data_IF_629513951242
#
_entry.id   IF_629513951242
#
_cell.length_a   1.000
_cell.length_b   1.000
_cell.length_c   1.000
_cell.angle_alpha   90.00
_cell.angle_beta   90.00
_cell.angle_gamma   90.00
#
_symmetry.space_group_name_H-M   'P 1'
#
loop_
_entity.id
_entity.type
_entity.pdbx_description
1 polymer ?
#
# COMPACT_ATOMS: atom_id res chain seq x y z
N UNK A 1 41.93 44.72 36.60
CA UNK A 1 41.66 44.28 35.18
C UNK A 1 40.66 43.10 34.87
N UNK A 2 39.38 43.49 35.40
CA UNK A 2 38.08 42.59 35.46
C UNK A 2 37.14 41.99 34.23
N UNK A 3 37.76 42.60 32.80
CA UNK A 3 37.09 42.70 31.83
C UNK A 3 37.16 41.35 30.67
N UNK A 4 38.09 40.28 30.80
CA UNK A 4 38.67 39.71 30.18
C UNK A 4 38.39 38.52 30.26
N UNK A 5 38.06 38.11 31.65
CA UNK A 5 37.46 36.95 31.86
C UNK A 5 35.89 36.49 31.27
N UNK A 6 35.23 37.70 31.07
CA UNK A 6 33.48 37.40 30.56
C UNK A 6 33.25 37.38 29.50
N UNK A 7 34.36 37.80 28.38
CA UNK A 7 34.63 37.54 26.76
C UNK A 7 34.24 36.32 26.34
N UNK A 8 35.61 35.68 26.93
CA UNK A 8 35.54 33.86 26.91
C UNK A 8 34.63 32.82 26.94
N UNK A 9 33.90 33.27 28.43
CA UNK A 9 32.72 32.83 28.77
C UNK A 9 30.89 32.76 27.22
N UNK A 10 31.12 34.00 26.93
CA UNK A 10 30.07 34.33 25.87
C UNK A 10 30.61 33.04 24.34
N UNK A 11 31.39 33.08 24.01
CA UNK A 11 32.41 32.68 22.95
C UNK A 11 32.11 31.03 22.65
N UNK A 12 32.02 30.08 24.20
CA UNK A 12 32.23 28.83 24.03
C UNK A 12 30.96 28.19 23.95
N UNK A 13 29.78 28.67 24.71
CA UNK A 13 28.45 28.16 24.28
C UNK A 13 27.57 28.47 23.05
N UNK A 14 28.35 29.62 22.24
CA UNK A 14 27.30 29.64 20.56
C UNK A 14 27.69 28.40 19.61
N UNK A 15 29.03 27.27 20.31
CA UNK A 15 29.20 26.44 18.90
C UNK A 15 28.82 25.17 19.71
N UNK A 16 27.74 24.97 20.70
CA UNK A 16 27.33 23.86 21.23
C UNK A 16 25.95 23.40 20.84
N UNK A 17 25.49 24.55 20.05
CA UNK A 17 24.21 24.20 19.60
C UNK A 17 24.27 24.58 17.65
N UNK A 18 25.28 23.94 17.00
CA UNK A 18 25.03 23.25 16.01
C UNK A 18 23.75 22.25 16.02
N UNK A 19 22.59 22.52 15.34
CA UNK A 19 21.09 21.68 15.62
C UNK A 19 21.69 20.30 15.21
N UNK A 20 21.16 19.41 15.66
CA UNK A 20 21.63 17.76 15.22
C UNK A 20 20.05 17.69 14.63
N UNK A 21 20.41 18.81 13.24
CA UNK A 21 19.68 18.46 12.10
C UNK A 21 19.92 17.08 11.86
N UNK A 22 19.58 16.14 12.73
CA UNK A 22 19.20 14.86 12.26
C UNK A 22 18.11 14.24 11.47
N UNK A 23 18.17 14.84 10.10
CA UNK A 23 17.43 14.38 9.03
C UNK A 23 17.36 13.24 9.27
N UNK A 24 16.49 12.28 10.01
CA UNK A 24 16.19 11.52 9.54
C UNK A 24 15.57 11.42 8.25
N UNK A 25 16.68 11.32 7.40
CA UNK A 25 16.49 10.44 5.80
C UNK A 25 15.38 9.23 5.90
N UNK A 26 14.26 9.79 5.83
CA UNK A 26 13.49 8.34 5.64
C UNK A 26 13.73 7.84 4.49
N UNK A 27 13.57 6.58 4.68
CA UNK A 27 14.28 6.15 3.87
C UNK A 27 13.45 6.32 2.31
N UNK A 28 13.79 6.44 1.15
CA UNK A 28 12.73 6.83 0.16
C UNK A 28 11.79 5.11 -0.34
N UNK A 29 10.56 5.17 1.00
CA UNK A 29 10.07 3.98 0.14
C UNK A 29 9.27 4.35 -1.07
N UNK A 30 9.96 3.71 -1.94
CA UNK A 30 8.67 3.76 -2.81
C UNK A 30 7.91 3.12 -3.39
N UNK A 31 7.24 2.76 -2.46
CA UNK A 31 5.84 2.22 -2.14
C UNK A 31 5.45 1.75 -0.43
N UNK A 32 4.23 2.00 -0.23
CA UNK A 32 3.48 1.32 0.92
C UNK A 32 2.84 0.71 0.74
N UNK A 33 2.96 -0.28 1.21
CA UNK A 33 2.21 -1.84 1.30
C UNK A 33 1.59 -2.68 2.17
N UNK A 34 -0.03 -3.03 2.43
CA UNK A 34 -0.11 -4.43 2.86
C UNK A 34 -0.41 -5.59 2.21
N UNK A 35 0.34 -6.59 2.69
CA UNK A 35 1.04 -7.98 1.90
C UNK A 35 -0.91 -8.79 2.23
N UNK A 36 -0.10 -9.84 2.10
CA UNK A 36 -1.37 -10.69 1.87
C UNK A 36 -2.40 -11.07 3.00
N UNK A 37 -3.34 -10.60 2.84
CA UNK A 37 -4.53 -10.66 3.88
C UNK A 37 -5.49 -11.27 3.58
N UNK A 38 -5.81 -12.36 4.55
CA UNK A 38 -7.58 -12.78 4.79
C UNK A 38 -8.69 -11.93 5.09
N UNK A 39 -9.17 -11.93 3.60
CA UNK A 39 -10.02 -10.69 3.53
C UNK A 39 -11.71 -12.04 3.48
N UNK A 40 -11.61 -13.09 3.26
CA UNK A 40 -13.00 -13.46 3.28
C UNK A 40 -12.05 -15.32 3.67
N UNK A 41 -12.87 -16.05 4.17
CA UNK A 41 -12.79 -17.57 4.45
C UNK A 41 -13.91 -18.62 4.67
N UNK A 42 -13.66 -19.51 4.42
CA UNK A 42 -15.04 -20.89 4.51
C UNK A 42 -13.80 -21.56 5.00
N UNK A 43 -14.49 -22.94 5.24
CA UNK A 43 -13.97 -24.03 5.64
C UNK A 43 -12.87 -24.90 5.03
N UNK A 44 -13.21 -24.53 3.19
CA UNK A 44 -12.24 -25.16 2.43
C UNK A 44 -11.34 -24.49 1.42
N UNK A 45 -11.72 -22.97 1.62
CA UNK A 45 -10.88 -21.89 0.77
C UNK A 45 -11.01 -20.42 1.67
N UNK A 46 -9.97 -19.75 1.21
CA UNK A 46 -9.46 -18.47 1.85
C UNK A 46 -8.99 -17.34 0.61
N UNK A 47 -9.95 -16.25 0.32
CA UNK A 47 -10.08 -15.17 -0.39
C UNK A 47 -8.77 -13.76 0.07
N UNK A 48 -7.86 -13.44 -0.40
CA UNK A 48 -6.85 -12.81 0.05
C UNK A 48 -6.77 -11.73 -0.75
N UNK A 49 -6.62 -10.36 -0.41
CA UNK A 49 -6.08 -9.36 -1.30
C UNK A 49 -4.53 -8.43 -0.80
N UNK A 50 -4.08 -7.99 -1.33
CA UNK A 50 -2.54 -7.16 -1.13
C UNK A 50 -3.54 -6.02 -1.66
N UNK A 51 -3.00 -4.72 -1.01
CA UNK A 51 -2.57 -3.25 -1.51
C UNK A 51 -1.23 -2.70 -1.38
N UNK A 52 -0.91 -2.00 -2.36
CA UNK A 52 -0.16 -0.83 -2.63
C UNK A 52 -0.30 0.13 -2.82
N UNK A 53 0.05 1.57 -2.40
CA UNK A 53 0.23 2.81 -2.99
C UNK A 53 1.71 3.35 -3.14
N UNK A 54 2.61 4.04 -4.38
CA UNK A 54 3.20 4.32 -4.26
C UNK A 54 2.72 5.70 -5.44
N UNK A 55 3.93 6.75 -4.34
CA UNK A 55 4.12 8.07 -4.83
C UNK A 55 5.52 8.19 -5.23
N UNK A 56 5.50 9.26 -6.25
CA UNK A 56 7.17 8.98 -7.18
C UNK A 56 6.82 10.78 -7.24
N UNK A 57 8.02 11.63 -7.24
CA UNK A 57 8.47 12.74 -7.21
C UNK A 57 9.65 13.02 -8.60
N UNK A 58 9.69 11.84 -9.12
CA UNK A 58 10.87 12.92 -10.65
C UNK A 58 11.39 11.02 -11.35
N UNK A 59 11.12 11.38 -12.56
CA UNK A 59 11.37 10.12 -12.93
C UNK A 59 10.40 9.43 -14.19
N UNK A 60 10.67 8.29 -14.31
CA UNK A 60 10.11 7.45 -15.15
C UNK A 60 8.30 6.57 -14.40
N UNK A 61 8.47 6.13 -13.21
CA UNK A 61 7.61 5.94 -12.60
C UNK A 61 6.20 6.88 -11.92
N UNK A 62 4.90 5.97 -12.20
CA UNK A 62 3.84 7.22 -11.97
C UNK A 62 3.34 7.22 -11.00
N UNK A 63 2.22 7.88 -10.14
CA UNK A 63 1.84 7.77 -8.76
C UNK A 63 0.63 6.82 -9.19
N UNK A 64 1.31 5.61 -8.80
CA UNK A 64 0.54 3.87 -8.77
C UNK A 64 0.00 3.07 -7.85
N UNK A 65 -1.16 2.60 -8.00
CA UNK A 65 -1.85 2.10 -6.85
C UNK A 65 -2.19 0.64 -7.50
N UNK A 66 -2.00 -0.71 -6.83
CA UNK A 66 -1.82 -1.82 -6.96
C UNK A 66 -2.83 -2.38 -6.04
N UNK A 67 -3.56 -3.26 -6.48
CA UNK A 67 -4.41 -4.31 -6.21
C UNK A 67 -4.02 -5.90 -6.67
N UNK A 68 -4.35 -7.03 -5.60
CA UNK A 68 -4.19 -7.97 -6.21
C UNK A 68 -5.03 -9.42 -5.15
N UNK A 69 -5.78 -9.84 -5.80
CA UNK A 69 -6.40 -10.90 -5.10
C UNK A 69 -6.07 -12.21 -5.02
N UNK A 70 -6.13 -13.55 -4.48
CA UNK A 70 -5.92 -14.45 -4.45
C UNK A 70 -6.41 -15.52 -3.85
N UNK A 71 -6.38 -16.57 -3.95
CA UNK A 71 -7.52 -17.51 -3.26
C UNK A 71 -6.77 -18.70 -2.97
N UNK A 72 -6.41 -19.24 -1.77
CA UNK A 72 -5.91 -20.33 -1.34
C UNK A 72 -6.89 -21.64 -0.51
N UNK A 73 -6.33 -22.58 -0.70
CA UNK A 73 -7.12 -24.04 -0.14
C UNK A 73 -6.83 -23.65 1.35
N UNK A 74 -7.45 -24.09 2.32
CA UNK A 74 -7.64 -24.03 3.92
C UNK A 74 -7.55 -24.95 4.29
N UNK A 75 -6.75 -25.64 4.73
CA UNK A 75 -5.89 -26.55 5.43
C UNK A 75 -6.63 -26.80 6.87
N UNK A 76 -6.71 -28.19 7.26
CA UNK A 76 -7.30 -28.98 8.43
C UNK A 76 -7.24 -27.77 9.70
N UNK A 77 -5.88 -27.14 9.61
CA UNK A 77 -5.17 -26.48 10.83
C UNK A 77 -5.56 -25.17 10.54
N UNK A 78 -6.39 -24.61 9.71
CA UNK A 78 -6.70 -22.92 9.70
C UNK A 78 -6.26 -22.65 8.61
N UNK A 79 -4.87 -22.89 8.60
CA UNK A 79 -3.63 -22.25 7.54
C UNK A 79 -4.50 -22.49 5.71
N UNK A 80 -4.09 -20.90 5.35
CA UNK A 80 -4.55 -20.69 4.26
C UNK A 80 -3.16 -21.21 3.26
N UNK A 81 -3.20 -21.58 2.15
CA UNK A 81 -2.14 -21.91 1.22
C UNK A 81 -2.68 -22.17 -0.27
N UNK A 82 -1.86 -21.38 -1.34
CA UNK A 82 -2.07 -21.17 -2.89
C UNK A 82 -2.22 -21.63 -3.89
N UNK A 83 -3.27 -22.94 -3.24
CA UNK A 83 -2.93 -23.92 -4.47
C UNK A 83 -4.20 -23.87 -4.65
N UNK A 84 -4.82 -23.05 -4.57
CA UNK A 84 -6.32 -22.92 -5.30
C UNK A 84 -6.50 -22.76 -6.58
N UNK A 85 -7.38 -22.80 -7.65
CA UNK A 85 -7.92 -22.61 -8.54
C UNK A 85 -9.26 -22.25 -8.68
N UNK A 86 -9.73 -21.25 -10.00
CA UNK A 86 -10.67 -20.50 -10.10
C UNK A 86 -10.92 -19.32 -10.70
N UNK A 87 -12.05 -18.48 -10.06
CA UNK A 87 -12.19 -17.11 -11.12
C UNK A 87 -11.86 -16.35 -10.39
N UNK A 88 -11.50 -15.06 -10.30
CA UNK A 88 -11.27 -14.32 -9.51
C UNK A 88 -11.61 -12.99 -10.16
N UNK A 89 -11.85 -11.45 -9.21
CA UNK A 89 -11.91 -10.79 -9.65
C UNK A 89 -11.22 -9.11 -8.76
N UNK A 90 -10.39 -8.31 -8.76
CA UNK A 90 -9.96 -7.34 -7.97
C UNK A 90 -10.37 -6.00 -9.15
N UNK A 91 -10.34 -5.29 -8.12
CA UNK A 91 -10.49 -3.70 -8.57
C UNK A 91 -9.48 -2.97 -7.44
N UNK A 92 -9.40 -1.61 -7.53
CA UNK A 92 -8.80 -0.77 -6.72
C UNK A 92 -9.32 0.48 -6.09
N UNK A 93 -9.71 1.25 -5.43
CA UNK A 93 -9.81 2.67 -5.17
C UNK A 93 -8.73 3.40 -4.49
N UNK A 94 -8.34 4.54 -4.79
CA UNK A 94 -7.45 5.46 -4.36
C UNK A 94 -8.23 6.05 -3.58
N UNK A 95 -8.06 6.34 -2.35
CA UNK A 95 -8.60 7.51 -0.91
C UNK A 95 -7.39 8.64 -0.78
N UNK A 96 -8.24 9.66 -0.86
CA UNK A 96 -7.41 11.04 -0.05
C UNK A 96 -8.25 10.97 1.68
N UNK A 97 -6.91 11.78 2.52
CA UNK A 97 -7.46 12.12 3.73
C UNK A 97 -8.00 13.46 3.84
N UNK A 98 -9.29 13.69 4.01
CA UNK A 98 -9.46 15.03 4.18
C UNK A 98 -10.06 15.93 5.38
N UNK A 99 -9.22 15.52 6.62
CA UNK A 99 -8.85 15.70 7.73
C UNK A 99 -10.09 14.84 8.45
N UNK A 100 -10.70 14.35 8.09
CA UNK A 100 -11.64 13.31 8.80
C UNK A 100 -11.76 12.16 9.12
N UNK A 101 -11.80 11.78 7.18
CA UNK A 101 -11.86 10.62 6.53
C UNK A 101 -11.10 10.20 5.23
N UNK A 102 -10.68 9.30 5.12
CA UNK A 102 -10.84 8.48 4.11
C UNK A 102 -11.85 8.83 2.99
N UNK A 103 -11.85 9.54 1.79
CA UNK A 103 -12.62 10.21 1.00
C UNK A 103 -11.83 9.70 -0.55
N UNK A 104 -12.92 8.74 -1.63
CA UNK A 104 -12.71 8.54 -2.80
C UNK A 104 -12.24 9.98 -4.00
N UNK A 105 -11.38 9.06 -4.41
CA UNK A 105 -10.26 9.97 -5.21
C UNK A 105 -10.49 9.65 -6.58
N UNK A 106 -10.07 8.17 -6.61
CA UNK A 106 -9.74 7.73 -8.38
C UNK A 106 -10.33 6.24 -7.98
N UNK A 107 -10.63 5.42 -8.91
CA UNK A 107 -10.57 4.04 -9.03
C UNK A 107 -10.71 2.86 -10.26
N UNK A 108 -10.22 2.20 -10.22
CA UNK A 108 -10.20 1.31 -11.25
C UNK A 108 -11.44 0.61 -11.26
N UNK A 109 -11.88 -0.01 -12.95
CA UNK A 109 -13.09 -1.50 -12.78
C UNK A 109 -12.12 -2.51 -12.36
N UNK A 110 -13.32 -3.29 -12.31
CA UNK A 110 -13.16 -4.94 -12.00
C UNK A 110 -12.34 -5.32 -12.86
N UNK A 111 -11.43 -6.01 -12.91
CA UNK A 111 -10.49 -6.92 -13.43
C UNK A 111 -10.62 -8.14 -12.77
N UNK A 112 -11.15 -8.87 -14.01
CA UNK A 112 -11.61 -10.62 -13.74
C UNK A 112 -10.31 -11.31 -14.77
N UNK A 113 -10.09 -12.46 -13.98
CA UNK A 113 -9.18 -13.50 -14.15
C UNK A 113 -9.12 -14.75 -13.39
N UNK A 114 -8.74 -15.99 -13.93
CA UNK A 114 -8.18 -16.98 -13.52
C UNK A 114 -7.44 -16.98 -11.79
N UNK A 115 -7.40 -17.72 -11.32
CA UNK A 115 -6.33 -18.20 -9.69
C UNK A 115 -5.92 -19.22 -10.21
N UNK A 116 -4.66 -19.35 -9.82
CA UNK A 116 -3.87 -20.47 -9.63
C UNK A 116 -2.68 -20.52 -11.02
N UNK A 117 -2.68 -19.49 -11.43
CA UNK A 117 -1.40 -19.30 -12.49
C UNK A 117 -0.12 -19.34 -12.06
N UNK A 118 0.70 -20.36 -12.03
CA UNK A 118 2.07 -20.12 -11.86
C UNK A 118 3.12 -19.83 -12.53
N UNK A 119 2.97 -19.48 -14.18
CA UNK A 119 3.52 -19.11 -14.96
C UNK A 119 3.01 -17.77 -15.34
N UNK A 120 4.50 -16.70 -15.34
CA UNK A 120 4.24 -15.21 -15.71
C UNK A 120 5.36 -14.27 -15.15
N UNK A 121 5.30 -13.32 -15.52
CA UNK A 121 6.79 -12.24 -15.61
C UNK A 121 6.77 -12.24 -14.09
N UNK A 122 6.08 -12.60 -13.31
CA UNK A 122 6.18 -11.90 -11.70
C UNK A 122 6.01 -13.94 -11.69
N UNK A 123 6.70 -14.48 -10.73
CA UNK A 123 6.31 -15.59 -10.89
C UNK A 123 5.67 -16.78 -9.64
N UNK A 124 4.80 -17.21 -9.38
CA UNK A 124 4.05 -17.66 -7.94
C UNK A 124 1.97 -17.45 -8.62
N UNK A 125 1.56 -19.08 -7.59
CA UNK A 125 0.20 -18.86 -7.88
C UNK A 125 -0.79 -17.43 -7.88
N UNK A 126 -1.00 -16.48 -8.79
CA UNK A 126 -1.59 -15.24 -8.90
C UNK A 126 -3.37 -15.71 -9.24
N UNK A 127 -3.55 -14.68 -8.63
CA UNK A 127 -5.18 -14.01 -9.58
C UNK A 127 -5.39 -12.63 -10.38
N UNK A 128 -6.10 -12.50 -10.21
CA UNK A 128 -6.17 -10.82 -11.06
C UNK A 128 -5.70 -9.89 -10.43
N UNK A 129 -4.81 -9.21 -11.13
CA UNK A 129 -3.94 -7.64 -10.39
C UNK A 129 -4.29 -6.56 -11.03
N UNK A 130 -4.66 -5.55 -10.41
CA UNK A 130 -4.89 -4.40 -10.87
C UNK A 130 -4.13 -3.43 -10.89
N UNK A 131 -4.26 -2.19 -11.49
CA UNK A 131 -2.57 -1.65 -11.69
C UNK A 131 -3.81 -0.06 -11.80
N UNK A 132 -3.40 1.11 -11.29
CA UNK A 132 -3.87 2.31 -11.43
C UNK A 132 -2.88 3.80 -11.46
N UNK A 133 -2.48 4.22 -12.07
CA UNK A 133 -2.19 5.60 -12.49
C UNK A 133 -3.08 6.57 -11.86
N UNK A 134 -3.25 6.81 -10.52
CA UNK A 134 -4.37 7.70 -9.83
C UNK A 134 -4.22 9.29 -10.12
N UNK A 135 -2.65 9.49 -10.89
CA UNK A 135 -2.52 11.00 -11.24
C UNK A 135 -1.63 11.65 -10.47
N UNK A 136 -1.38 11.17 -9.21
CA UNK A 136 -0.55 11.84 -8.16
C UNK A 136 -1.69 12.52 -7.32
N UNK A 137 -1.24 14.45 -7.13
CA UNK A 137 -2.42 15.25 -6.04
C UNK A 137 -3.97 15.76 -7.04
N UNK A 138 -4.30 14.80 -7.67
CA UNK A 138 -5.29 14.85 -8.31
C UNK A 138 -6.36 15.65 -7.96
N UNK A 139 -6.65 15.11 -6.96
CA UNK A 139 -7.47 15.25 -5.46
C UNK A 139 -6.97 16.50 -4.13
N UNK A 140 -6.08 17.26 -4.55
CA UNK A 140 -5.64 17.88 -3.54
C UNK A 140 -4.25 17.39 -3.01
N UNK A 141 -2.96 17.99 -2.28
CA UNK A 141 -2.14 17.70 -1.55
C UNK A 141 -2.40 17.21 -0.42
N UNK A 142 -2.36 15.96 0.35
CA UNK A 142 -3.23 15.21 1.63
C UNK A 142 -1.93 13.87 1.00
N UNK A 143 -2.57 12.98 2.25
CA UNK A 143 -2.32 11.34 2.64
C UNK A 143 -3.27 10.82 1.71
N UNK A 144 -2.60 9.77 0.98
CA UNK A 144 -3.15 9.19 -0.47
C UNK A 144 -3.15 7.33 -0.11
N UNK A 145 -4.31 6.24 -0.20
CA UNK A 145 -3.76 5.23 0.48
C UNK A 145 -4.74 4.63 -0.84
N UNK A 146 -4.56 3.20 -1.16
CA UNK A 146 -5.01 2.41 -1.52
C UNK A 146 -5.96 1.65 -1.26
N UNK A 147 -7.25 0.71 -1.44
CA UNK A 147 -8.20 -0.04 -1.26
C UNK A 147 -8.09 -1.02 -2.15
N UNK A 148 -7.32 -2.24 -2.04
CA UNK A 148 -7.84 -2.92 -2.97
C UNK A 148 -9.26 -4.21 -2.58
N UNK A 149 -10.14 -4.29 -3.25
CA UNK A 149 -10.98 -5.26 -3.06
C UNK A 149 -10.56 -6.68 -3.89
N UNK A 150 -10.67 -7.50 -3.46
CA UNK A 150 -10.20 -9.30 -3.80
C UNK A 150 -11.78 -10.23 -3.50
N UNK A 151 -12.00 -10.81 -4.47
CA UNK A 151 -13.36 -11.39 -4.55
C UNK A 151 -13.10 -12.90 -5.48
N UNK A 152 -13.56 -13.79 -5.40
CA UNK A 152 -13.64 -15.23 -5.61
C UNK A 152 -15.18 -15.65 -5.89
N UNK A 153 -15.11 -16.04 -7.52
CA UNK A 153 -16.23 -16.41 -7.80
C UNK A 153 -17.05 -18.19 -7.22
N UNK A 154 -17.94 -18.31 -6.51
CA UNK A 154 -18.12 -19.62 -5.83
C UNK A 154 -19.12 -20.13 -7.33
N UNK A 155 -19.52 -19.43 -7.94
CA UNK A 155 -20.31 -20.48 -9.14
C UNK A 155 -22.14 -19.84 -8.79
N UNK A 156 -22.19 -19.19 -7.61
CA UNK A 156 -23.82 -18.68 -7.31
C UNK A 156 -23.27 -17.18 -7.07
N UNK A 157 -21.97 -16.48 -6.37
CA UNK A 157 -22.06 -15.05 -6.71
C UNK A 157 -20.08 -15.08 -6.09
N UNK A 158 -20.25 -13.62 -6.01
CA UNK A 158 -18.47 -13.47 -5.62
C UNK A 158 -18.89 -13.18 -4.07
N UNK A 159 -17.46 -13.65 -3.46
CA UNK A 159 -17.21 -13.31 -2.23
C UNK A 159 -16.17 -12.80 -1.97
N UNK A 160 -15.88 -12.21 -1.04
CA UNK A 160 -14.33 -11.60 -0.77
C UNK A 160 -14.65 -10.48 0.69
N UNK A 161 -13.34 -9.61 0.25
CA UNK A 161 -13.72 -8.16 1.03
C UNK A 161 -12.54 -6.95 0.42
N UNK A 162 -12.22 -6.11 1.41
CA UNK A 162 -11.43 -5.29 1.22
C UNK A 162 -10.27 -4.98 2.25
N UNK A 163 -8.81 -4.53 1.38
CA UNK A 163 -7.72 -4.19 2.40
C UNK A 163 -6.99 -3.35 1.85
N UNK A 164 -6.93 -2.28 2.52
CA UNK A 164 -6.14 -0.90 2.69
C UNK A 164 -4.42 -1.18 2.55
N UNK A 165 -3.93 -0.25 1.53
CA UNK A 165 -2.25 -0.45 2.04
C UNK A 165 -2.16 0.43 3.39
N UNK A 166 -1.23 1.22 3.57
CA UNK A 166 -0.52 2.30 4.22
C UNK A 166 -1.10 3.48 3.68
N UNK A 167 -0.10 4.62 3.93
CA UNK A 167 -0.88 5.69 3.22
C UNK A 167 0.32 6.84 2.87
N UNK A 168 0.60 7.52 2.10
CA UNK A 168 0.97 7.92 1.58
C UNK A 168 1.32 9.53 1.64
N UNK A 169 2.14 10.50 1.72
CA UNK A 169 2.33 11.87 1.35
C UNK A 169 2.21 12.26 -0.04
N UNK A 170 1.29 12.98 -0.71
CA UNK A 170 0.97 13.05 -2.20
C UNK A 170 1.42 15.14 -2.18
N UNK A 171 2.15 16.06 -2.97
CA UNK A 171 2.45 17.13 -2.59
C UNK A 171 1.53 18.05 -3.48
#
# INVERSE_FOLDING_TARGET
MPGLRRLLRSTAIGLLLAPLLVVTGHSASAYTGTGRVTVYQTVAYCVQGAATIDHFSGGFSGNIGYANAYLANRGITGACTLTATGNGRTRLDVQVWNGSAWAFCRGSDWKYGPFGWTSGEFGGPYGPQQLLDYGGSVCGPGYYRTVASAEYDTGSGWVGGTVASGYEWVP
#
